data_IF_022753624260
#
_entry.id   IF_022753624260
#
_cell.length_a   1.000
_cell.length_b   1.000
_cell.length_c   1.000
_cell.angle_alpha   90.00
_cell.angle_beta   90.00
_cell.angle_gamma   90.00
#
_symmetry.space_group_name_H-M   'P 1'
#
loop_
_entity.id
_entity.type
_entity.pdbx_description
1 polymer ?
#
# COMPACT_ATOMS: atom_id res chain seq x y z
N UNK A 1 -16.42 17.57 -0.99
CA UNK A 1 -15.53 16.31 -0.35
C UNK A 1 -14.50 15.83 -1.20
N UNK A 2 -13.06 15.53 -0.13
CA UNK A 2 -11.63 15.33 -0.73
C UNK A 2 -11.33 13.65 -0.76
N UNK A 3 -12.07 12.86 -2.04
CA UNK A 3 -11.13 10.97 -1.79
C UNK A 3 -10.07 11.74 -3.14
N UNK A 4 -8.75 11.79 -2.98
CA UNK A 4 -8.05 12.50 -3.64
C UNK A 4 -6.76 11.73 -3.78
N UNK A 5 -7.17 10.23 -2.65
CA UNK A 5 -6.35 9.26 -2.33
C UNK A 5 -4.49 9.85 -2.35
N UNK A 6 -3.54 9.63 -3.38
CA UNK A 6 -2.13 10.46 -2.70
C UNK A 6 -2.14 11.74 -2.20
N UNK A 7 -2.65 12.14 -2.63
CA UNK A 7 -2.69 13.72 -2.61
C UNK A 7 -4.05 14.00 -1.54
N UNK A 8 -4.90 13.16 -0.42
CA UNK A 8 -5.89 13.13 -0.13
C UNK A 8 -5.46 14.55 1.57
N UNK A 9 -4.54 14.29 1.87
CA UNK A 9 -3.66 15.08 3.29
C UNK A 9 -3.22 16.08 2.63
N UNK A 10 -2.82 16.63 1.35
CA UNK A 10 -2.24 17.86 1.21
C UNK A 10 -3.26 18.60 1.16
N UNK A 11 -4.66 18.61 0.21
CA UNK A 11 -5.79 19.04 -0.09
C UNK A 11 -6.66 19.00 1.70
N UNK A 12 -6.30 17.96 2.36
CA UNK A 12 -7.00 18.51 3.73
C UNK A 12 -6.74 19.48 4.62
N UNK A 13 -5.22 19.29 4.46
CA UNK A 13 -3.92 20.19 5.12
C UNK A 13 -4.56 21.81 4.68
N UNK A 14 -5.13 21.88 3.60
CA UNK A 14 -5.56 23.56 3.41
C UNK A 14 -7.19 23.65 4.00
N UNK A 15 -7.48 22.89 4.68
CA UNK A 15 -9.16 22.99 4.93
C UNK A 15 -8.50 23.08 6.87
N UNK A 16 -7.13 22.77 6.93
CA UNK A 16 -6.84 22.67 8.32
C UNK A 16 -7.24 21.27 8.68
N UNK A 17 -7.44 20.27 8.12
CA UNK A 17 -7.82 18.83 8.72
C UNK A 17 -6.75 17.60 8.52
N UNK A 18 -6.59 16.83 9.51
CA UNK A 18 -5.68 16.09 9.98
C UNK A 18 -4.46 16.34 9.54
N UNK A 19 -4.04 17.88 9.80
CA UNK A 19 -2.32 18.16 10.34
C UNK A 19 -1.29 16.86 10.66
N UNK A 20 -2.02 16.31 11.44
CA UNK A 20 -1.18 15.09 11.90
C UNK A 20 -0.76 13.73 10.77
N UNK A 21 -1.74 13.93 10.04
CA UNK A 21 -1.29 12.57 8.88
C UNK A 21 -0.96 13.21 8.17
N UNK A 22 -0.19 12.32 7.29
CA UNK A 22 0.79 12.11 6.06
C UNK A 22 0.13 10.90 5.23
N UNK A 23 0.51 11.23 3.87
CA UNK A 23 0.30 10.05 2.95
C UNK A 23 2.20 9.77 2.86
N UNK A 24 2.49 8.21 2.54
CA UNK A 24 3.68 8.10 2.02
C UNK A 24 3.06 6.99 1.13
N UNK A 25 3.59 6.97 0.33
CA UNK A 25 3.42 6.36 -0.91
C UNK A 25 4.51 4.84 -1.12
N UNK A 26 3.42 3.90 -1.23
CA UNK A 26 4.20 2.54 -1.28
C UNK A 26 4.06 2.16 -2.78
N UNK A 27 5.43 1.68 -3.64
CA UNK A 27 5.27 0.89 -4.74
C UNK A 27 5.01 -0.96 -4.38
N UNK A 28 3.81 -1.26 -5.01
CA UNK A 28 3.57 -2.76 -5.06
C UNK A 28 3.91 -3.00 -6.80
N UNK A 29 4.83 -3.90 -6.50
CA UNK A 29 5.01 -4.83 -7.89
C UNK A 29 5.00 -6.41 -7.69
N UNK A 30 4.17 -6.63 -8.57
CA UNK A 30 4.32 -8.09 -9.26
C UNK A 30 5.78 -8.66 -10.41
N UNK A 31 4.93 -10.09 -9.96
CA UNK A 31 5.94 -10.86 -11.06
C UNK A 31 4.63 -11.90 -11.79
N UNK A 32 5.11 -12.04 -12.67
CA UNK A 32 3.97 -13.11 -13.26
C UNK A 32 4.74 -14.85 -12.92
N UNK A 33 4.04 -15.73 -13.11
CA UNK A 33 4.22 -17.28 -13.42
C UNK A 33 4.85 -17.34 -14.46
N UNK A 34 5.61 -18.01 -15.14
CA UNK A 34 6.15 -18.46 -16.37
C UNK A 34 4.87 -19.37 -16.91
N UNK A 35 4.58 -19.39 -18.16
CA UNK A 35 3.48 -20.08 -18.58
C UNK A 35 3.86 -21.51 -18.77
N UNK A 36 5.60 -22.16 -18.51
CA UNK A 36 5.91 -23.39 -18.78
C UNK A 36 6.27 -23.71 -16.82
N UNK A 37 5.90 -22.88 -16.01
CA UNK A 37 5.87 -23.65 -14.57
C UNK A 37 5.21 -24.80 -14.52
N UNK A 38 5.96 -25.37 -13.78
CA UNK A 38 4.98 -26.66 -13.38
C UNK A 38 3.88 -26.58 -12.06
N UNK A 39 3.98 -25.38 -11.50
CA UNK A 39 3.26 -24.45 -10.51
C UNK A 39 1.87 -24.56 -10.99
N UNK A 40 1.24 -25.45 -10.36
CA UNK A 40 -0.19 -25.22 -11.15
C UNK A 40 -1.48 -24.58 -9.68
N UNK A 41 -1.82 -23.18 -10.12
CA UNK A 41 -2.59 -22.08 -9.22
C UNK A 41 -3.73 -22.57 -10.05
N UNK A 42 -5.07 -22.78 -9.49
CA UNK A 42 -6.19 -23.21 -9.76
C UNK A 42 -6.99 -22.07 -9.38
N UNK A 43 -6.36 -21.24 -8.67
CA UNK A 43 -7.14 -20.19 -7.40
C UNK A 43 -6.56 -19.43 -7.34
N UNK A 44 -7.07 -18.32 -5.90
CA UNK A 44 -6.53 -17.19 -5.56
C UNK A 44 -5.66 -17.60 -4.44
N UNK A 45 -4.13 -18.02 -4.17
CA UNK A 45 -3.75 -18.15 -2.86
C UNK A 45 -3.25 -17.24 -2.21
N UNK A 46 -3.28 -17.00 -0.58
CA UNK A 46 -3.21 -16.27 -0.13
C UNK A 46 -2.53 -16.72 1.58
N UNK A 47 -1.56 -16.03 2.01
CA UNK A 47 -1.02 -16.48 3.24
C UNK A 47 -1.79 -16.31 3.85
N UNK A 48 -1.46 -16.77 5.48
CA UNK A 48 -2.33 -16.35 6.79
C UNK A 48 -1.86 -14.82 7.06
N UNK A 49 -2.74 -13.75 7.29
CA UNK A 49 -2.25 -12.46 7.62
C UNK A 49 -1.61 -12.46 8.50
N UNK A 50 -0.32 -11.62 9.05
CA UNK A 50 0.22 -11.44 9.84
C UNK A 50 0.09 -10.10 9.95
N UNK A 51 -0.93 -9.99 11.38
CA UNK A 51 -1.73 -8.39 11.90
C UNK A 51 -0.55 -7.83 12.31
N UNK A 52 0.59 -8.18 12.63
CA UNK A 52 2.12 -7.06 12.83
C UNK A 52 2.57 -6.33 11.48
N UNK A 53 1.82 -6.83 10.37
CA UNK A 53 2.29 -6.38 9.17
C UNK A 53 1.22 -5.55 8.34
N UNK A 54 1.48 -4.58 7.99
CA UNK A 54 0.32 -3.34 7.45
C UNK A 54 0.15 -3.74 6.16
N UNK A 55 0.64 -4.69 5.43
CA UNK A 55 0.76 -4.75 4.14
C UNK A 55 0.82 -6.61 4.20
N UNK A 56 -0.17 -6.81 2.73
CA UNK A 56 -0.81 -7.77 2.42
C UNK A 56 0.57 -9.05 2.27
N UNK A 57 0.71 -10.38 2.47
CA UNK A 57 1.78 -11.46 2.29
C UNK A 57 1.47 -11.09 0.87
N UNK A 58 2.63 -12.00 -0.05
CA UNK A 58 2.63 -12.38 -1.22
C UNK A 58 1.79 -13.37 -1.47
N UNK A 59 1.18 -12.96 -2.78
CA UNK A 59 -0.16 -14.31 -3.04
C UNK A 59 -0.04 -14.45 -4.15
N UNK A 60 -0.81 -15.11 -4.74
CA UNK A 60 -1.08 -15.71 -6.23
C UNK A 60 -2.47 -16.09 -6.74
N UNK A 61 -2.22 -14.95 -7.84
CA UNK A 61 -3.94 -14.87 -8.34
C UNK A 61 -3.61 -14.94 -9.47
N UNK A 62 -4.67 -15.94 -9.57
CA UNK A 62 -5.40 -16.31 -11.11
C UNK A 62 -6.10 -15.46 -11.65
N UNK A 63 -5.92 -14.82 -13.06
CA UNK A 63 -6.55 -14.15 -13.53
C UNK A 63 -7.75 -14.52 -14.45
N UNK A 64 -8.64 -14.18 -15.26
CA UNK A 64 -9.62 -15.32 -15.85
C UNK A 64 -9.14 -15.21 -17.63
N UNK A 65 -8.22 -14.89 -17.68
CA UNK A 65 -7.66 -15.43 -19.14
C UNK A 65 -6.37 -16.20 -19.11
N UNK A 66 -6.35 -16.79 -17.65
CA UNK A 66 -5.38 -18.06 -17.21
C UNK A 66 -4.20 -18.02 -17.25
N UNK A 67 -3.86 -16.61 -17.11
CA UNK A 67 -2.41 -15.43 -16.20
C UNK A 67 -1.99 -15.66 -14.96
N UNK A 68 -1.35 -16.08 -14.26
CA UNK A 68 -0.86 -15.63 -12.94
C UNK A 68 -0.15 -14.47 -12.43
N UNK A 69 -0.79 -14.14 -11.11
CA UNK A 69 0.64 -12.83 -10.96
C UNK A 69 0.73 -13.34 -9.23
N UNK A 70 1.90 -13.63 -8.81
CA UNK A 70 2.68 -13.43 -7.81
C UNK A 70 3.07 -11.95 -7.12
N UNK A 71 2.45 -11.72 -5.85
CA UNK A 71 2.60 -10.01 -5.36
C UNK A 71 1.76 -9.89 -4.39
N UNK A 72 1.84 -8.41 -4.00
CA UNK A 72 2.51 -7.40 -4.12
C UNK A 72 3.84 -7.43 -3.60
N UNK A 73 4.99 -6.71 -3.79
CA UNK A 73 6.05 -6.41 -3.00
C UNK A 73 5.73 -4.76 -2.77
N UNK A 74 5.97 -4.32 -1.40
CA UNK A 74 5.89 -2.98 -0.87
C UNK A 74 6.79 -2.62 -0.63
N UNK A 75 7.34 -1.41 -1.96
CA UNK A 75 8.93 -0.78 -1.35
C UNK A 75 8.52 1.12 -1.11
N UNK A 76 8.73 1.68 -0.16
CA UNK A 76 8.72 2.92 -0.02
C UNK A 76 9.08 3.87 -1.11
N UNK A 77 8.36 4.48 -1.56
CA UNK A 77 8.62 5.49 -2.39
C UNK A 77 9.04 6.94 -1.85
N UNK A 78 9.70 7.78 -2.83
CA UNK A 78 9.98 9.36 -1.97
C UNK A 78 9.37 10.26 -2.98
N UNK A 79 8.99 9.61 -3.96
CA UNK A 79 7.91 10.85 -4.49
C UNK A 79 6.18 9.95 -4.77
N UNK A 80 5.36 11.10 -4.67
CA UNK A 80 3.80 10.08 -4.94
C UNK A 80 3.21 9.55 -6.13
N UNK A 81 3.80 9.79 -6.76
CA UNK A 81 3.60 9.18 -8.48
C UNK A 81 4.99 8.86 -9.91
N UNK A 82 5.81 8.27 -8.37
CA UNK A 82 6.97 8.07 -9.00
C UNK A 82 6.67 6.21 -9.84
N UNK A 83 5.85 6.01 -10.93
CA UNK A 83 5.85 4.58 -11.74
C UNK A 83 6.99 4.69 -12.43
N UNK A 84 7.44 5.65 -12.83
CA UNK A 84 9.23 5.26 -13.81
C UNK A 84 10.26 6.44 -13.21
N UNK A 85 11.10 5.78 -12.70
CA UNK A 85 12.33 6.54 -12.70
C UNK A 85 12.20 7.77 -11.89
N UNK A 86 12.87 8.74 -11.30
CA UNK A 86 13.15 9.94 -10.81
C UNK A 86 11.84 11.04 -11.72
N UNK A 87 11.12 11.14 -12.20
CA UNK A 87 9.99 11.93 -13.30
C UNK A 87 9.24 12.37 -11.99
N UNK A 88 9.20 13.90 -12.00
CA UNK A 88 8.09 14.51 -11.20
C UNK A 88 8.37 14.43 -9.99
N UNK A 89 9.98 14.74 -9.38
CA UNK A 89 10.07 14.70 -8.05
C UNK A 89 10.40 16.19 -7.44
N UNK A 90 9.86 16.58 -6.82
CA UNK A 90 9.86 17.37 -5.77
C UNK A 90 11.21 17.31 -4.30
N UNK A 91 12.08 18.03 -4.60
CA UNK A 91 12.75 17.77 -3.90
C UNK A 91 12.14 17.42 -2.30
N UNK A 92 11.88 19.02 -1.77
CA UNK A 92 10.86 19.50 -0.71
C UNK A 92 10.41 17.72 -0.17
N UNK A 93 9.49 17.21 -0.89
CA UNK A 93 8.36 16.37 -1.10
C UNK A 93 9.31 15.26 -0.60
N UNK A 94 10.43 14.67 -1.45
CA UNK A 94 11.20 13.98 -1.00
C UNK A 94 12.01 13.56 -0.02
N UNK A 95 12.43 14.82 0.78
CA UNK A 95 13.23 15.02 1.73
C UNK A 95 12.04 15.28 2.71
N UNK A 96 11.38 15.37 2.73
CA UNK A 96 9.93 15.02 3.63
C UNK A 96 9.97 13.58 3.82
N UNK A 97 9.97 12.46 2.78
CA UNK A 97 9.33 11.42 2.76
C UNK A 97 10.52 10.65 3.39
N UNK A 98 11.79 10.91 3.35
CA UNK A 98 13.22 10.14 4.08
C UNK A 98 12.83 10.56 5.33
N UNK A 99 12.73 11.58 5.70
CA UNK A 99 12.36 12.19 7.60
C UNK A 99 11.50 11.22 8.22
N UNK A 100 10.17 11.09 7.53
CA UNK A 100 9.00 10.13 7.84
C UNK A 100 9.47 8.90 8.09
N UNK A 101 10.69 8.16 6.93
CA UNK A 101 10.56 6.80 6.75
C UNK A 101 11.84 6.68 8.16
N UNK A 102 13.27 7.32 8.44
CA UNK A 102 13.66 7.44 9.19
C UNK A 102 13.17 7.55 10.38
N UNK A 103 12.34 8.35 10.88
CA UNK A 103 11.66 8.51 12.05
C UNK A 103 10.38 6.88 12.51
N UNK A 104 9.96 6.64 11.31
CA UNK A 104 9.38 5.41 11.92
C UNK A 104 10.45 4.29 11.65
N UNK A 105 11.38 4.03 11.17
CA UNK A 105 11.96 3.41 11.52
C UNK A 105 12.97 3.25 12.78
N UNK A 106 12.95 4.49 13.24
CA UNK A 106 14.10 4.82 14.41
C UNK A 106 13.00 4.52 15.58
N UNK A 107 11.79 4.54 15.43
CA UNK A 107 10.67 4.50 16.62
C UNK A 107 10.44 2.98 16.84
N UNK A 108 10.79 1.99 16.06
CA UNK A 108 10.14 0.64 15.09
C UNK A 108 9.10 0.20 16.08
N UNK A 109 8.14 0.93 16.65
CA UNK A 109 6.93 0.26 17.48
C UNK A 109 6.23 -1.07 16.64
N UNK A 110 6.22 -0.94 15.53
CA UNK A 110 5.30 -1.73 14.40
C UNK A 110 6.32 -2.60 13.48
N UNK A 111 7.67 -3.18 14.04
CA UNK A 111 8.48 -3.45 13.33
C UNK A 111 9.25 -2.65 12.46
N UNK A 112 8.00 -1.73 11.75
CA UNK A 112 8.40 -1.25 10.56
C UNK A 112 10.03 -0.63 9.58
N UNK A 113 11.03 -0.31 10.93
CA UNK A 113 12.58 -0.56 10.40
C UNK A 113 12.91 -1.86 10.05
N UNK A 114 12.58 -2.64 10.59
CA UNK A 114 13.04 -4.01 10.28
C UNK A 114 12.42 -4.31 9.21
N UNK A 115 10.99 -4.16 9.01
CA UNK A 115 10.69 -4.37 7.70
C UNK A 115 10.88 -3.76 6.62
N UNK A 116 10.89 -2.69 6.90
CA UNK A 116 11.32 -1.70 5.43
C UNK A 116 12.65 -2.00 5.06
N UNK A 117 13.75 -2.08 5.92
CA UNK A 117 15.43 -2.73 5.49
C UNK A 117 15.30 -4.20 4.98
N UNK A 118 13.88 -5.27 5.93
CA UNK A 118 14.17 -6.82 4.82
C UNK A 118 13.86 -6.50 4.07
N UNK A 119 12.73 -5.71 3.55
CA UNK A 119 12.12 -5.36 1.76
C UNK A 119 12.94 -4.67 1.04
N UNK A 120 13.98 -3.71 1.58
CA UNK A 120 14.84 -3.09 0.46
C UNK A 120 15.70 -4.37 0.49
N UNK A 121 16.23 -4.91 1.39
CA UNK A 121 17.41 -6.13 0.98
C UNK A 121 16.93 -7.16 -0.02
N UNK A 122 14.92 -7.63 0.04
CA UNK A 122 14.75 -8.46 -0.76
C UNK A 122 14.49 -7.74 -2.43
N UNK A 123 14.72 -6.97 -3.13
CA UNK A 123 14.52 -6.12 -4.03
C UNK A 123 14.92 -7.51 -4.91
N UNK A 124 15.55 -7.93 -4.88
CA UNK A 124 15.94 -9.24 -6.12
C UNK A 124 14.83 -10.38 -6.12
N UNK A 125 14.72 -10.63 -7.13
CA UNK A 125 14.00 -12.18 -7.34
C UNK A 125 13.70 -13.06 -6.79
N UNK A 126 15.44 -13.71 -6.11
CA UNK A 126 15.51 -14.85 -4.87
C UNK A 126 14.70 -14.16 -3.47
N UNK A 127 15.20 -12.72 -2.89
CA UNK A 127 14.32 -12.46 -2.11
C UNK A 127 12.87 -12.30 -2.00
N UNK A 128 11.92 -12.04 -3.38
CA UNK A 128 10.87 -11.89 -3.12
C UNK A 128 10.18 -13.76 -3.78
N UNK A 129 10.62 -14.83 -4.46
CA UNK A 129 10.76 -16.05 -4.25
C UNK A 129 10.89 -16.22 -2.60
N UNK A 130 11.44 -16.62 -1.86
CA UNK A 130 11.79 -16.72 -0.27
C UNK A 130 10.43 -16.28 0.48
N UNK A 131 9.64 -15.52 -0.10
CA UNK A 131 8.08 -15.42 0.62
C UNK A 131 7.20 -15.41 0.16
N UNK A 132 7.41 -16.50 -1.37
CA UNK A 132 6.02 -17.13 -2.02
C UNK A 132 6.25 -18.52 -1.86
N UNK A 133 7.29 -19.03 -2.07
CA UNK A 133 7.88 -20.56 -2.24
C UNK A 133 7.15 -21.52 -1.26
N UNK A 134 6.46 -21.10 0.34
CA UNK A 134 5.53 -21.67 1.15
C UNK A 134 4.02 -21.78 0.83
N UNK A 135 3.72 -21.22 -0.64
CA UNK A 135 2.65 -21.24 -0.78
C UNK A 135 2.45 -22.16 -2.24
N UNK A 136 3.08 -23.00 -2.59
CA UNK A 136 3.02 -24.00 -3.47
C UNK A 136 3.98 -24.83 -3.47
N UNK A 137 3.46 -26.02 -3.93
CA UNK A 137 4.75 -27.29 -4.26
C UNK A 137 4.81 -26.93 -5.38
N UNK A 138 7.03 -27.35 -5.57
CA UNK A 138 7.03 -27.07 -7.11
C UNK A 138 7.64 -25.54 -7.77
N UNK A 139 7.43 -24.59 -6.92
CA UNK A 139 7.59 -23.26 -6.96
C UNK A 139 9.04 -23.10 -7.48
N UNK A 140 9.67 -22.75 -8.62
CA UNK A 140 11.35 -22.27 -8.32
C UNK A 140 11.14 -20.73 -8.29
N UNK A 141 12.64 -20.01 -8.36
CA UNK A 141 13.28 -19.00 -8.61
C UNK A 141 13.29 -18.66 -10.17
N UNK A 142 13.50 -20.01 -10.93
CA UNK A 142 13.12 -19.49 -12.44
C UNK A 142 11.53 -19.33 -13.02
N UNK A 143 10.59 -19.52 -12.02
CA UNK A 143 9.18 -19.32 -12.70
C UNK A 143 8.55 -18.53 -12.64
N UNK A 144 9.38 -16.86 -11.70
CA UNK A 144 9.28 -15.50 -11.69
C UNK A 144 9.87 -14.93 -13.29
N UNK A 145 8.36 -14.52 -13.88
CA UNK A 145 8.90 -13.13 -15.07
C UNK A 145 8.58 -11.94 -14.37
N UNK A 146 9.22 -10.74 -14.61
CA UNK A 146 8.99 -9.33 -14.53
C UNK A 146 7.89 -9.22 -14.00
N UNK A 147 6.79 -8.86 -13.76
CA UNK A 147 5.31 -8.45 -14.42
C UNK A 147 5.27 -7.09 -14.63
N UNK A 148 4.12 -6.51 -15.43
CA UNK A 148 4.14 -4.77 -15.81
C UNK A 148 3.18 -4.05 -14.56
N UNK A 149 2.63 -4.89 -14.14
CA UNK A 149 1.68 -4.41 -13.03
C UNK A 149 1.84 -3.85 -12.40
N UNK A 150 2.24 -2.53 -11.74
CA UNK A 150 2.74 -1.70 -10.82
C UNK A 150 1.45 -0.82 -10.25
N UNK A 151 1.16 -0.75 -9.04
CA UNK A 151 0.50 0.06 -8.39
C UNK A 151 1.36 1.08 -7.09
N UNK A 152 0.84 2.34 -6.91
CA UNK A 152 1.10 2.93 -5.69
C UNK A 152 0.01 3.04 -4.69
N UNK A 153 0.23 2.47 -3.67
CA UNK A 153 -0.87 3.24 -2.41
C UNK A 153 -0.19 4.12 -1.32
N UNK A 154 -1.15 5.03 -1.19
CA UNK A 154 -1.02 5.76 -0.58
C UNK A 154 -1.60 5.07 0.60
N UNK A 155 0.09 5.19 1.71
CA UNK A 155 0.24 4.57 3.37
C UNK A 155 -0.65 5.80 3.95
N UNK A 156 -1.51 5.92 4.85
CA UNK A 156 -1.50 6.82 5.82
C UNK A 156 -0.83 6.86 7.03
N UNK A 157 0.12 7.77 7.85
CA UNK A 157 0.72 7.74 8.82
C UNK A 157 0.40 8.75 9.58
N UNK A 158 0.61 8.38 11.19
CA UNK A 158 0.05 9.67 12.22
C UNK A 158 1.50 9.88 12.54
N UNK A 159 1.79 11.24 12.26
CA UNK A 159 3.24 11.60 12.39
C UNK A 159 3.38 12.19 13.74
N UNK A 160 2.22 12.17 14.51
CA UNK A 160 2.56 12.24 16.26
C UNK A 160 2.88 11.19 17.09
N UNK A 161 1.91 10.33 16.81
CA UNK A 161 2.02 8.46 17.38
C UNK A 161 3.35 7.50 16.33
N UNK A 162 4.08 8.23 15.17
CA UNK A 162 4.79 7.75 14.35
C UNK A 162 4.19 6.39 14.23
N UNK A 163 3.13 6.02 13.72
CA UNK A 163 2.71 5.10 13.23
C UNK A 163 1.66 4.50 12.10
N UNK A 164 1.57 3.11 11.24
CA UNK A 164 1.11 3.57 10.18
C UNK A 164 -0.27 3.13 10.40
N UNK A 165 -1.38 3.48 10.11
CA UNK A 165 -2.65 3.45 10.27
C UNK A 165 -3.10 2.31 9.11
N UNK A 166 -4.22 1.28 9.68
CA UNK A 166 -4.56 0.46 8.87
C UNK A 166 -6.29 0.30 8.62
N UNK A 167 -6.92 1.56 9.22
CA UNK A 167 -8.22 1.43 8.89
C UNK A 167 -8.49 2.76 8.94
N UNK A 168 -9.99 3.03 8.23
CA UNK A 168 -10.30 3.83 7.15
C UNK A 168 -10.07 5.80 8.44
N UNK A 169 -9.97 5.97 7.57
CA UNK A 169 -9.71 7.72 8.60
C UNK A 169 -10.37 8.60 7.97
N UNK A 170 -11.51 9.31 7.86
CA UNK A 170 -12.37 10.07 7.49
C UNK A 170 -12.54 11.57 8.90
N UNK A 171 -11.83 12.56 7.81
CA UNK A 171 -12.00 14.15 8.50
C UNK A 171 -12.97 14.98 8.07
N UNK A 172 -14.24 15.20 8.67
CA UNK A 172 -15.61 15.80 8.36
C UNK A 172 -15.19 17.54 8.99
N UNK A 173 -15.36 18.40 8.62
CA UNK A 173 -15.17 19.79 9.00
C UNK A 173 -16.11 20.50 8.38
N UNK A 174 -17.15 21.00 9.33
CA UNK A 174 -18.05 22.41 8.80
C UNK A 174 -18.65 21.86 6.88
N UNK A 175 -17.80 22.31 6.05
CA UNK A 175 -18.24 21.98 4.34
C UNK A 175 -17.60 21.43 3.88
N UNK A 176 -16.86 20.79 4.66
CA UNK A 176 -15.88 19.72 4.15
C UNK A 176 -16.00 18.54 4.69
N UNK A 177 -15.58 17.55 3.83
CA UNK A 177 -15.21 15.89 4.11
C UNK A 177 -14.26 15.26 3.12
N UNK A 178 -13.41 14.87 4.64
CA UNK A 178 -11.83 14.51 3.57
C UNK A 178 -11.74 12.80 3.83
N UNK A 179 -11.44 11.94 2.81
CA UNK A 179 -11.19 10.65 2.63
C UNK A 179 -9.92 10.16 2.98
N UNK A 180 -9.18 10.70 4.10
CA UNK A 180 -8.06 10.43 4.47
C UNK A 180 -7.09 9.02 4.07
N UNK A 181 -7.78 7.79 4.22
CA UNK A 181 -7.44 6.73 4.26
C UNK A 181 -8.70 5.80 3.80
N UNK A 182 -8.29 5.26 2.97
CA UNK A 182 -9.22 4.21 2.13
C UNK A 182 -8.38 2.86 2.04
N UNK A 183 -8.61 2.04 2.94
CA UNK A 183 -8.28 0.68 3.18
C UNK A 183 -8.06 -0.34 1.74
N UNK A 184 -7.73 -1.28 1.59
CA UNK A 184 -8.15 -2.08 0.64
C UNK A 184 -9.73 -3.32 0.01
N UNK A 185 -10.30 -2.68 1.13
CA UNK A 185 -11.53 -3.54 0.71
C UNK A 185 -12.72 -1.91 0.63
N UNK A 186 -12.43 -0.79 0.42
CA UNK A 186 -13.08 -0.04 -0.04
C UNK A 186 -13.54 -0.60 -1.54
N UNK A 187 -12.55 -0.48 -2.60
CA UNK A 187 -13.59 -0.85 -4.18
C UNK A 187 -14.79 -1.95 -3.62
N UNK A 188 -14.28 -3.01 -3.39
CA UNK A 188 -15.55 -4.20 -2.90
C UNK A 188 -16.23 -4.04 -2.40
N UNK A 189 -16.55 -2.64 -0.88
CA UNK A 189 -17.24 -1.98 -0.33
C UNK A 189 -18.05 -0.73 -0.55
N UNK A 190 -17.77 -0.68 -1.76
CA UNK A 190 -17.91 1.25 -2.27
C UNK A 190 -19.14 2.18 -1.81
N UNK A 191 -19.98 0.77 -2.20
CA UNK A 191 -21.51 1.46 -1.67
C UNK A 191 -22.04 1.46 -0.58
N UNK A 192 -21.31 0.50 0.39
CA UNK A 192 -21.82 1.01 2.29
C UNK A 192 -20.42 1.75 2.73
N UNK A 193 -19.32 2.25 1.85
CA UNK A 193 -18.41 3.07 2.21
C UNK A 193 -18.79 4.44 2.65
N UNK A 194 -19.36 4.63 1.08
CA UNK A 194 -20.11 6.02 0.36
C UNK A 194 -21.06 6.27 1.06
N UNK A 195 -22.30 5.25 1.52
CA UNK A 195 -23.19 5.75 2.45
C UNK A 195 -22.83 5.96 4.46
N UNK A 196 -21.56 5.47 4.40
CA UNK A 196 -21.01 5.71 5.68
C UNK A 196 -20.48 6.99 5.70
N UNK A 197 -19.90 7.51 4.50
CA UNK A 197 -19.45 9.07 4.55
C UNK A 197 -20.50 9.84 4.47
N UNK A 198 -21.19 9.77 3.47
CA UNK A 198 -22.75 10.88 4.01
C UNK A 198 -23.16 10.63 4.95
N UNK A 199 -23.39 9.57 5.56
CA UNK A 199 -23.87 9.62 7.35
C UNK A 199 -23.10 10.78 8.22
N UNK A 200 -21.57 10.56 8.00
CA UNK A 200 -20.56 11.43 8.98
C UNK A 200 -21.04 13.08 8.55
N UNK A 201 -21.24 13.27 6.81
CA UNK A 201 -21.21 14.53 6.43
C UNK A 201 -22.70 15.13 6.87
N UNK A 202 -23.77 14.00 6.97
CA UNK A 202 -25.30 15.02 7.39
C UNK A 202 -24.65 15.14 8.96
N UNK A 203 -24.10 14.20 9.64
CA UNK A 203 -24.18 14.69 11.54
C UNK A 203 -23.47 16.18 11.44
N UNK A 204 -22.64 15.82 10.74
CA UNK A 204 -22.09 17.69 11.43
C UNK A 204 -22.60 18.80 10.53
N UNK A 205 -23.61 18.38 9.57
CA UNK A 205 -24.19 19.71 9.34
C UNK A 205 -25.84 20.26 10.27
N UNK A 206 -25.57 19.38 11.28
CA UNK A 206 -27.15 19.37 12.61
C UNK A 206 -26.04 19.73 13.87
#
# INVERSE_FOLDING_TARGET
MNCAGLYADKIAHQFDVGRQYRILPFRGQFYRLRPESQVQVRGNIYPVPDLRNPFLGKHFTRWPEGEVTVGPSAFPLLVREQYRGLVGTNASDGLAMITYFLRLSGRNRDHFGSIALRKLAKISSSGFYREAEGLTVGFEPGDLLPGKELGIRAQLVDTRKVELLSDFVIGPRHRSTHVLNAVSSTFTSSAPFADHVISLMKAERT
#
